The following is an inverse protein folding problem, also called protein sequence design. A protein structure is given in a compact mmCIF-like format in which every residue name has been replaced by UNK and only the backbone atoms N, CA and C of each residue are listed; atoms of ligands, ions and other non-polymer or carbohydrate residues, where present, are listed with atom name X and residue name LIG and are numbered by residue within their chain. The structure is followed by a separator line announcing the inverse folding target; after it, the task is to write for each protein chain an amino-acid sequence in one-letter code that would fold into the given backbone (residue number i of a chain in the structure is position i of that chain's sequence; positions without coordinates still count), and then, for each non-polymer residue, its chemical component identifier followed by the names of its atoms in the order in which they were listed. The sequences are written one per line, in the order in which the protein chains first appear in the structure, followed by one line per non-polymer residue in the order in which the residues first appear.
data_IF_905183519281
#
_entry.id   IF_905183519281
#
_cell.length_a   1.000
_cell.length_b   1.000
_cell.length_c   1.000
_cell.angle_alpha   90.00
_cell.angle_beta   90.00
_cell.angle_gamma   90.00
#
_symmetry.space_group_name_H-M   'P 1'
#
loop_
_entity.id
_entity.type
_entity.pdbx_description
1 polymer ?
#
# COMPACT_ATOMS: atom_id res chain seq x y z
N UNK A 1 25.61 -3.95 5.25
CA UNK A 1 23.93 -3.04 4.72
C UNK A 1 23.15 -4.07 4.08
N UNK A 2 23.66 -5.30 2.87
CA UNK A 2 23.03 -5.72 2.25
C UNK A 2 22.24 -6.64 3.14
N UNK A 3 22.51 -7.43 4.33
CA UNK A 3 21.86 -8.14 4.98
C UNK A 3 20.69 -7.25 5.53
N UNK A 4 20.84 -5.87 6.09
CA UNK A 4 19.67 -5.27 7.29
C UNK A 4 18.15 -4.95 5.96
N UNK A 5 18.81 -5.06 4.34
CA UNK A 5 17.32 -4.43 3.42
C UNK A 5 17.10 -5.86 3.44
N UNK A 6 17.65 -7.55 3.62
CA UNK A 6 17.42 -8.32 3.80
C UNK A 6 16.49 -9.30 4.21
N UNK A 7 16.37 -8.43 5.61
CA UNK A 7 16.19 -8.88 7.40
C UNK A 7 14.45 -8.25 7.36
N UNK A 8 14.67 -6.46 6.55
CA UNK A 8 13.71 -6.03 6.61
C UNK A 8 12.62 -6.28 5.86
N UNK A 9 13.06 -6.71 4.93
CA UNK A 9 12.25 -7.67 3.51
C UNK A 9 11.23 -8.65 3.76
N UNK A 10 11.85 -9.37 4.38
CA UNK A 10 11.93 -10.64 4.79
C UNK A 10 10.44 -10.62 5.99
N UNK A 11 10.67 -9.50 7.19
CA UNK A 11 9.79 -9.03 8.15
C UNK A 11 8.83 -8.47 7.76
N UNK A 12 8.77 -7.55 6.41
CA UNK A 12 7.83 -7.09 5.62
C UNK A 12 7.00 -8.10 5.01
N UNK A 13 7.26 -9.19 4.48
CA UNK A 13 6.69 -10.32 4.24
C UNK A 13 6.09 -11.07 4.81
N UNK A 14 6.53 -11.44 6.22
CA UNK A 14 5.84 -11.94 7.20
C UNK A 14 4.50 -10.95 7.54
N UNK A 15 4.40 -10.24 7.72
CA UNK A 15 3.41 -9.02 8.27
C UNK A 15 2.64 -9.21 6.57
N UNK A 16 2.76 -9.30 5.79
CA UNK A 16 2.11 -9.30 4.72
C UNK A 16 1.14 -10.47 4.98
N UNK A 17 1.77 -11.48 5.00
CA UNK A 17 1.32 -13.13 5.00
C UNK A 17 0.74 -13.63 6.10
N UNK A 18 1.03 -12.55 7.05
CA UNK A 18 -0.12 -12.93 8.32
C UNK A 18 -1.42 -11.96 8.40
N UNK A 19 -1.16 -10.82 7.42
CA UNK A 19 -2.77 -9.82 6.93
C UNK A 19 -3.18 -10.53 5.53
N UNK A 20 -2.87 -11.73 5.08
CA UNK A 20 -3.72 -12.28 3.91
C UNK A 20 -5.24 -11.94 3.88
N UNK A 21 -5.78 -12.43 4.99
CA UNK A 21 -7.17 -12.27 5.16
C UNK A 21 -8.21 -10.69 4.51
N UNK A 22 -7.01 -9.18 5.53
CA UNK A 22 -7.33 -8.42 5.28
C UNK A 22 -6.95 -7.85 3.82
N UNK A 23 -5.88 -8.49 3.12
CA UNK A 23 -5.61 -8.21 1.57
C UNK A 23 -6.29 -8.44 0.46
N UNK A 24 -6.94 -9.75 0.57
CA UNK A 24 -7.88 -10.39 0.41
C UNK A 24 -9.11 -9.75 0.12
N UNK A 25 -9.66 -9.48 1.62
CA UNK A 25 -10.91 -8.61 1.42
C UNK A 25 -10.84 -7.38 0.87
N UNK A 26 -9.66 -6.67 1.00
CA UNK A 26 -9.11 -4.90 0.15
C UNK A 26 -9.46 -5.58 -1.23
N UNK A 27 -8.84 -6.46 -1.78
CA UNK A 27 -8.93 -6.37 -3.30
C UNK A 27 -10.26 -7.02 -3.54
N UNK A 28 -10.86 -7.96 -3.27
CA UNK A 28 -11.97 -8.50 -3.54
C UNK A 28 -13.40 -8.25 -3.15
N UNK A 29 -13.65 -7.81 -2.03
CA UNK A 29 -15.02 -7.34 -1.39
C UNK A 29 -15.02 -5.83 -0.62
N UNK A 30 -13.94 -5.14 -0.88
CA UNK A 30 -14.03 -3.60 -0.54
C UNK A 30 -14.78 -3.17 -2.26
N UNK A 31 -15.93 -2.50 -2.09
CA UNK A 31 -16.74 -2.21 -3.04
C UNK A 31 -18.20 -0.95 -2.95
N UNK A 32 -16.90 0.24 -2.56
CA UNK A 32 -17.07 1.75 -2.12
C UNK A 32 -16.45 2.78 -3.37
N UNK A 33 -17.36 3.49 -3.13
CA UNK A 33 -16.37 4.48 -4.58
C UNK A 33 -15.91 5.83 -3.79
N UNK A 34 -16.15 6.26 -2.44
CA UNK A 34 -15.99 7.20 -1.46
C UNK A 34 -15.96 7.11 0.02
N UNK A 35 -15.67 8.37 0.59
CA UNK A 35 -15.81 7.88 2.26
C UNK A 35 -16.96 7.93 2.64
N UNK A 36 -17.86 8.43 2.30
CA UNK A 36 -19.61 8.43 2.42
C UNK A 36 -20.51 7.13 2.73
N UNK A 37 -19.94 6.62 1.16
CA UNK A 37 -20.40 5.31 1.32
C UNK A 37 -19.78 4.21 2.25
N UNK A 38 -18.61 4.26 2.47
CA UNK A 38 -17.53 3.55 3.42
C UNK A 38 -18.45 3.26 4.48
N UNK A 39 -18.55 4.73 5.40
CA UNK A 39 -19.40 5.35 6.70
C UNK A 39 -20.15 4.58 7.06
N UNK A 40 -21.66 4.33 5.77
CA UNK A 40 -22.61 3.69 5.54
C UNK A 40 -22.07 2.19 5.52
N UNK A 41 -21.35 1.88 4.53
CA UNK A 41 -21.43 0.30 4.98
C UNK A 41 -20.94 -0.33 6.17
N UNK A 42 -20.04 0.19 6.41
CA UNK A 42 -19.53 -0.57 7.39
C UNK A 42 -18.77 0.28 8.86
N UNK A 43 -19.52 -0.24 9.86
CA UNK A 43 -20.04 -0.01 11.06
C UNK A 43 -18.54 0.63 11.68
N UNK A 44 -18.33 1.53 12.70
CA UNK A 44 -16.91 2.23 13.14
C UNK A 44 -16.15 1.11 13.55
N UNK A 45 -16.62 0.00 14.43
CA UNK A 45 -15.85 -0.67 14.82
C UNK A 45 -15.61 -2.51 14.31
N UNK A 46 -16.08 -2.58 12.63
CA UNK A 46 -16.27 -3.50 11.97
C UNK A 46 -14.90 -3.70 12.02
N UNK A 47 -15.47 -5.55 11.16
CA UNK A 47 -13.88 -6.40 10.63
C UNK A 47 -13.34 -5.81 9.59
N UNK A 48 -14.77 -4.84 8.52
CA UNK A 48 -13.94 -4.51 7.38
C UNK A 48 -13.46 -3.09 7.53
N UNK A 49 -13.88 -2.40 8.16
CA UNK A 49 -12.78 -1.26 8.88
C UNK A 49 -11.09 -1.83 9.05
N UNK A 50 -11.13 -2.94 10.60
CA UNK A 50 -10.04 -3.43 10.40
C UNK A 50 -9.12 -3.95 9.42
N UNK A 51 -10.14 -4.40 8.69
CA UNK A 51 -8.92 -5.31 7.58
C UNK A 51 -8.39 -3.42 6.67
N UNK A 52 -9.68 -2.75 6.26
CA UNK A 52 -9.29 -1.76 5.51
C UNK A 52 -7.76 -0.85 6.16
N UNK A 53 -8.36 -0.72 7.88
CA UNK A 53 -6.69 0.35 8.46
C UNK A 53 -5.66 -0.49 8.54
N UNK A 54 -6.12 -1.98 8.40
CA UNK A 54 -4.65 -2.84 8.25
C UNK A 54 -3.89 -2.76 6.97
N UNK A 55 -4.49 -2.85 6.21
CA UNK A 55 -4.26 -2.99 4.79
C UNK A 55 -3.38 -1.60 4.69
N UNK A 56 -3.87 -0.23 4.13
CA UNK A 56 -3.27 0.79 4.61
C UNK A 56 -2.18 1.11 5.42
N UNK A 57 -1.98 0.64 6.97
CA UNK A 57 -1.04 0.54 7.43
C UNK A 57 -0.02 -0.25 6.93
N UNK A 58 -0.50 -0.95 6.84
CA UNK A 58 1.11 -1.75 5.83
C UNK A 58 1.94 -1.10 4.89
N UNK A 59 1.07 -0.64 3.95
CA UNK A 59 1.83 0.45 2.76
C UNK A 59 1.95 1.34 3.41
N UNK A 60 1.28 2.15 4.44
CA UNK A 60 2.13 3.32 5.20
C UNK A 60 3.48 3.23 5.92
N UNK A 61 3.37 1.87 6.27
CA UNK A 61 4.92 1.59 7.41
C UNK A 61 6.07 1.24 5.81
N UNK A 62 5.84 0.22 4.90
CA UNK A 62 6.38 0.23 3.78
C UNK A 62 7.01 1.54 2.87
N UNK A 63 6.14 2.72 3.12
CA UNK A 63 6.21 3.76 2.84
C UNK A 63 7.37 4.65 3.41
N UNK A 64 7.39 4.65 4.89
CA UNK A 64 7.80 5.16 5.93
C UNK A 64 9.58 4.54 5.95
N UNK A 65 9.65 3.41 5.44
CA UNK A 65 10.47 2.62 4.70
C UNK A 65 11.65 2.94 3.75
N UNK A 66 10.75 2.84 2.86
CA UNK A 66 11.45 3.09 1.81
C UNK A 66 11.54 4.64 1.37
N UNK A 67 10.57 5.32 1.91
CA UNK A 67 11.18 7.03 1.73
C UNK A 67 12.33 7.14 2.41
N UNK A 68 12.38 6.71 3.66
CA UNK A 68 13.54 7.12 4.53
C UNK A 68 14.71 6.44 4.53
N UNK A 69 14.83 5.45 3.12
CA UNK A 69 16.38 4.86 2.57
C UNK A 69 16.27 3.85 3.73
N UNK A 70 15.95 2.95 4.55
CA UNK A 70 15.38 1.98 5.06
C UNK A 70 15.55 0.93 4.61
N UNK A 71 15.23 1.14 3.37
CA UNK A 71 14.67 -0.27 2.53
C UNK A 71 14.99 0.68 1.29
N UNK A 72 15.32 -0.68 0.40
CA UNK A 72 15.95 -0.13 -1.02
C UNK A 72 14.53 -0.61 -1.81
N UNK A 73 14.02 0.31 -2.65
CA UNK A 73 12.33 0.42 -3.22
C UNK A 73 12.96 -0.39 -4.45
N UNK A 74 13.73 -0.83 -5.16
CA UNK A 74 14.02 -2.00 -6.61
C UNK A 74 13.86 -3.05 -5.79
N UNK A 75 14.21 -3.75 -4.20
CA UNK A 75 13.73 -4.54 -3.65
C UNK A 75 12.59 -5.12 -3.57
N UNK A 76 11.84 -3.80 -2.44
CA UNK A 76 10.56 -3.61 -2.76
C UNK A 76 9.68 -4.23 -3.23
N UNK A 77 9.81 -2.92 -4.61
CA UNK A 77 8.56 -3.33 -5.96
C UNK A 77 9.03 -4.37 -6.82
N UNK A 78 10.18 -5.53 -6.33
CA UNK A 78 10.32 -6.26 -7.07
C UNK A 78 9.28 -7.52 -6.03
N UNK A 79 8.91 -7.66 -5.09
CA UNK A 79 8.02 -8.40 -4.40
C UNK A 79 6.24 -7.68 -4.30
N UNK A 80 6.65 -6.42 -4.08
CA UNK A 80 4.60 -5.64 -3.63
C UNK A 80 4.60 -4.50 -4.53
N UNK A 81 3.19 -5.27 -4.94
CA UNK A 81 3.04 -4.54 -5.53
C UNK A 81 1.73 -3.33 -5.31
N UNK A 82 1.57 -2.16 -5.16
CA UNK A 82 1.04 -1.25 -3.89
C UNK A 82 -0.13 -0.33 -5.03
N UNK A 83 0.08 -0.53 -6.27
CA UNK A 83 -1.25 0.07 -7.47
C UNK A 83 -2.53 -0.75 -7.01
N UNK A 84 -2.68 -1.84 -6.96
CA UNK A 84 -4.31 -2.14 -7.04
C UNK A 84 -4.88 -1.56 -5.48
N UNK A 85 -4.18 -2.07 -4.26
CA UNK A 85 -4.20 -1.31 -3.13
C UNK A 85 -4.45 0.33 -3.05
N UNK A 86 -3.60 1.02 -4.08
CA UNK A 86 -3.87 2.30 -4.15
C UNK A 86 -5.04 2.74 -4.38
N UNK A 87 -5.05 2.40 -5.81
CA UNK A 87 -6.25 2.61 -6.65
C UNK A 87 -7.59 2.48 -5.34
N UNK A 88 -7.71 1.70 -5.08
CA UNK A 88 -8.68 1.42 -4.19
C UNK A 88 -8.87 1.99 -3.47
N UNK A 89 -7.82 2.42 -2.36
CA UNK A 89 -8.35 3.21 -1.13
C UNK A 89 -8.22 4.92 -1.57
N UNK A 90 -7.75 5.48 -2.59
CA UNK A 90 -7.32 6.67 -2.59
C UNK A 90 -8.85 7.35 -2.36
N UNK A 91 -10.21 6.50 -3.39
CA UNK A 91 -11.76 7.41 -3.36
C UNK A 91 -11.72 7.53 -2.29
N UNK A 92 -11.75 6.67 -1.20
CA UNK A 92 -11.99 6.39 0.76
C UNK A 92 -11.41 7.92 1.25
N UNK A 93 -9.51 7.98 1.25
CA UNK A 93 -8.58 8.67 2.01
C UNK A 93 -9.21 9.93 1.40
N UNK A 94 -9.13 10.33 -0.29
CA UNK A 94 -9.70 12.15 -0.15
C UNK A 94 -10.53 12.81 0.75
N UNK A 95 -11.80 11.90 0.85
CA UNK A 95 -12.86 12.30 2.34
C UNK A 95 -12.36 12.23 3.10
N UNK A 96 -11.35 10.85 3.56
CA UNK A 96 -10.85 11.23 5.39
C UNK A 96 -10.11 12.74 5.58
N UNK A 97 -9.06 12.65 4.05
CA UNK A 97 -8.29 13.72 4.31
C UNK A 97 -9.00 14.95 4.50
N UNK A 98 -10.40 15.10 4.03
CA UNK A 98 -10.66 16.74 4.94
C UNK A 98 -10.66 16.71 6.08
N UNK A 99 -10.61 15.87 7.11
CA UNK A 99 -10.72 15.89 8.19
C UNK A 99 -9.11 15.80 8.75
N UNK A 100 -8.31 14.74 8.02
CA UNK A 100 -7.16 14.70 8.46
C UNK A 100 -6.26 14.70 7.05
N UNK A 101 -5.52 15.59 6.93
CA UNK A 101 -5.02 15.79 5.46
C UNK A 101 -4.10 15.11 5.57
N UNK A 102 -3.01 14.67 6.37
CA UNK A 102 -1.62 13.90 5.79
C UNK A 102 -1.97 12.27 6.49
N UNK A 103 -3.39 11.69 6.70
CA UNK A 103 -3.14 10.34 6.71
C UNK A 103 -2.65 9.64 5.25
N UNK A 104 -2.13 8.63 5.79
CA UNK A 104 -1.41 7.61 4.83
C UNK A 104 -1.03 8.37 3.55
N UNK A 105 -0.12 9.26 4.43
CA UNK A 105 0.68 10.48 3.22
C UNK A 105 2.19 9.00 2.43
N UNK A 106 2.73 8.62 2.94
CA UNK A 106 3.87 7.30 2.81
C UNK A 106 3.31 6.66 2.08
N UNK A 107 1.59 6.16 2.11
CA UNK A 107 1.41 5.16 1.29
C UNK A 107 1.47 5.65 -0.28
N UNK A 108 0.62 6.69 0.11
CA UNK A 108 0.67 7.64 -1.45
C UNK A 108 2.15 8.06 -2.41
N UNK A 109 2.92 8.23 -1.22
CA UNK A 109 4.33 9.04 -1.91
C UNK A 109 4.97 7.40 -2.52
N UNK A 110 4.76 6.21 -1.61
CA UNK A 110 5.17 4.73 -1.80
C UNK A 110 4.72 4.62 -3.81
N UNK A 111 3.50 4.69 -3.72
CA UNK A 111 2.95 4.53 -5.13
C UNK A 111 3.14 5.30 -6.41
N UNK A 112 3.29 6.54 -5.82
CA UNK A 112 4.12 7.45 -7.13
C UNK A 112 5.21 7.02 -7.68
N UNK A 113 6.28 6.66 -6.63
CA UNK A 113 7.75 5.58 -6.83
C UNK A 113 7.18 4.58 -7.48
N UNK A 114 6.47 3.98 -7.26
CA UNK A 114 6.47 2.33 -8.23
C UNK A 114 6.36 2.73 -9.37
N UNK A 115 5.00 4.12 -9.14
CA UNK A 115 4.80 4.26 -11.06
C UNK A 115 5.96 4.56 -11.83
N UNK A 116 6.76 5.40 -11.35
CA UNK A 116 8.00 5.86 -12.19
C UNK A 116 8.46 4.73 -12.08
N UNK A 117 9.26 3.54 -11.05
CA UNK A 117 10.28 2.44 -11.07
C UNK A 117 9.43 1.55 -12.08
N UNK A 118 8.36 1.67 -12.50
CA UNK A 118 7.19 0.51 -13.29
C UNK A 118 7.70 0.95 -14.77
N UNK A 119 7.75 2.48 -15.24
CA UNK A 119 7.74 2.83 -16.40
C UNK A 119 9.20 2.81 -16.91
N UNK A 120 10.31 2.67 -15.73
CA UNK A 120 11.51 2.27 -15.85
C UNK A 120 12.27 0.96 -16.54
N UNK A 121 11.18 0.01 -15.60
CA UNK A 121 11.41 -1.56 -15.80
C UNK A 121 10.96 -1.61 -17.23
N UNK A 122 9.93 -1.23 -17.37
CA UNK A 122 9.17 -1.69 -18.83
C UNK A 122 9.94 -0.97 -20.01
N UNK A 123 10.88 0.40 -20.00
CA UNK A 123 11.57 0.10 -20.55
C UNK A 123 12.26 -0.23 -21.23
N UNK A 124 13.17 -0.29 -20.35
CA UNK A 124 14.48 -1.45 -19.95
C UNK A 124 13.61 -2.74 -20.67
N UNK A 125 13.39 -3.29 -20.56
CA UNK A 125 12.19 -4.66 -21.13
C UNK A 125 12.20 -4.42 -22.53
N UNK A 126 11.86 -3.32 -22.93
CA UNK A 126 11.37 -2.91 -24.26
C UNK A 126 12.78 -2.78 -25.35
N UNK A 127 13.77 -2.69 -24.35
CA UNK A 127 15.17 -2.45 -25.30
C UNK A 127 15.92 -3.80 -25.03
N UNK A 128 15.88 -4.38 -24.37
CA UNK A 128 16.27 -5.85 -24.40
C UNK A 128 15.55 -6.71 -25.19
N UNK A 129 14.35 -6.88 -25.38
CA UNK A 129 13.70 -7.64 -26.49
C UNK A 129 13.96 -6.90 -27.85
#
# INVERSE_FOLDING_TARGET
MKNANADTILRLYDIYDRHRDSLLWFLHELYVDNYDEYKQKYQGNSSERIHFTTVCGFFELSGVLVNSKLLDQNLYFDLFNTTPFWTKAKPILDGMRKDRPHIYENFESLNEKRLIWAKKRNKIRKIRS
#
